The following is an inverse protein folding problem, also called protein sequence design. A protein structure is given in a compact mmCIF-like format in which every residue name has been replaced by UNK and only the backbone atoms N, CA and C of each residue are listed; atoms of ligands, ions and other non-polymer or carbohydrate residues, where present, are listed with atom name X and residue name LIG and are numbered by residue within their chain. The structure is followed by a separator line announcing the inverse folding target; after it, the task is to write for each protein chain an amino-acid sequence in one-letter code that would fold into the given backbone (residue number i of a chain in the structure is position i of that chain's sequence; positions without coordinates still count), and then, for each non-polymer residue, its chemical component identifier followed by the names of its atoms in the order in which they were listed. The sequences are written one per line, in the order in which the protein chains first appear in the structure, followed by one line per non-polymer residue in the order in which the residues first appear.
data_IF_728064842857
#
_entry.id   IF_728064842857
#
_cell.length_a   1.000
_cell.length_b   1.000
_cell.length_c   1.000
_cell.angle_alpha   90.00
_cell.angle_beta   90.00
_cell.angle_gamma   90.00
#
_symmetry.space_group_name_H-M   'P 1'
#
loop_
_entity.id
_entity.type
_entity.pdbx_description
1 polymer ?
#
# COMPACT_ATOMS: atom_id res chain seq x y z
N UNK A 1 3.57 -4.04 -2.34
CA UNK A 1 2.51 -4.27 -2.04
C UNK A 1 1.60 -4.60 -0.88
N UNK A 2 0.01 -4.55 -0.58
CA UNK A 2 -0.25 -5.05 0.26
C UNK A 2 -0.55 -6.98 0.16
N UNK A 3 -1.23 -7.42 0.79
CA UNK A 3 -1.97 -8.67 -0.18
C UNK A 3 -3.09 -8.60 1.38
N UNK A 4 -4.11 -9.77 1.62
CA UNK A 4 -5.36 -9.79 2.32
C UNK A 4 -4.70 -10.20 3.52
N UNK A 5 -3.66 -10.75 4.10
CA UNK A 5 -3.05 -11.10 5.47
C UNK A 5 -2.58 -9.48 6.40
N UNK A 6 -2.13 -8.65 5.16
CA UNK A 6 -1.84 -7.28 6.07
C UNK A 6 -2.82 -6.75 6.55
N UNK A 7 -3.87 -7.40 6.28
CA UNK A 7 -5.61 -6.55 6.83
C UNK A 7 -6.01 -7.64 7.97
N UNK A 8 -5.57 -8.61 8.20
CA UNK A 8 -6.13 -9.74 9.12
C UNK A 8 -6.30 -9.12 10.54
N UNK A 9 -5.61 -8.34 11.08
CA UNK A 9 -5.33 -7.82 12.83
C UNK A 9 -6.33 -6.69 12.50
N UNK A 10 -7.05 -5.79 11.42
CA UNK A 10 -7.37 -4.86 10.95
C UNK A 10 -6.60 -3.20 10.80
N UNK A 11 -7.00 -2.38 10.41
CA UNK A 11 -6.55 -1.26 10.10
C UNK A 11 -5.50 -0.71 11.21
N UNK A 12 -5.65 -1.25 12.49
CA UNK A 12 -4.63 -0.75 13.61
C UNK A 12 -3.52 -1.58 14.04
N UNK A 13 -3.76 -2.95 13.03
CA UNK A 13 -2.54 -3.82 13.13
C UNK A 13 -1.64 -3.25 12.10
N UNK A 14 -2.27 -2.55 10.70
CA UNK A 14 -1.14 -2.18 9.77
C UNK A 14 -0.67 -0.39 9.84
N UNK A 15 -1.54 0.45 10.77
CA UNK A 15 -0.84 1.56 10.87
C UNK A 15 0.40 1.59 11.43
N UNK A 16 1.11 0.80 12.42
CA UNK A 16 2.25 0.67 13.04
C UNK A 16 3.50 0.52 11.77
N UNK A 17 2.97 -0.55 11.21
CA UNK A 17 3.87 -1.13 9.82
C UNK A 17 4.08 0.24 9.08
N UNK A 18 3.05 0.52 8.56
CA UNK A 18 3.30 1.60 7.53
C UNK A 18 4.01 3.20 8.19
N UNK A 19 4.08 3.28 9.58
CA UNK A 19 4.83 4.14 10.01
C UNK A 19 6.19 4.42 10.44
N UNK A 20 6.29 2.42 10.31
CA UNK A 20 7.59 2.86 10.39
C UNK A 20 8.73 3.10 9.62
N UNK A 21 10.10 3.61 10.46
CA UNK A 21 10.82 4.47 9.57
C UNK A 21 11.47 4.11 8.70
N UNK A 22 11.48 2.87 8.50
CA UNK A 22 12.39 1.95 7.06
C UNK A 22 10.93 2.14 5.99
N UNK A 23 9.97 2.51 6.33
CA UNK A 23 8.10 1.76 5.71
C UNK A 23 7.85 2.98 4.85
N UNK A 24 7.87 3.93 6.16
CA UNK A 24 7.36 5.19 5.91
C UNK A 24 8.36 6.05 4.65
N UNK A 25 9.20 5.83 3.73
CA UNK A 25 9.88 6.27 2.67
C UNK A 25 9.54 5.29 1.37
N UNK A 26 9.03 4.14 1.33
CA UNK A 26 8.93 3.09 0.65
C UNK A 26 7.57 3.69 -0.07
N UNK A 27 7.02 3.79 -1.75
CA UNK A 27 5.95 3.56 -1.73
C UNK A 27 5.05 2.30 -1.61
N UNK A 28 3.81 2.65 -0.95
CA UNK A 28 3.44 1.17 -0.92
C UNK A 28 2.02 1.55 -2.11
N UNK A 29 2.05 0.43 -2.73
CA UNK A 29 1.12 0.51 -3.72
C UNK A 29 -0.38 -0.10 -3.67
N UNK A 30 -1.30 -0.29 -3.84
CA UNK A 30 -2.66 -0.89 -3.99
C UNK A 30 -3.59 0.38 -4.68
N UNK A 31 -4.38 -0.29 -5.62
CA UNK A 31 -4.97 0.35 -6.27
C UNK A 31 -6.58 0.50 -6.58
N UNK A 32 -7.45 -0.51 -5.81
CA UNK A 32 -8.50 -0.79 -5.53
C UNK A 32 -8.54 -1.15 -4.27
N UNK A 33 -8.36 -0.22 -3.41
CA UNK A 33 -8.90 -0.24 -1.92
C UNK A 33 -9.66 1.62 -1.50
N UNK A 34 -10.31 1.48 -0.93
CA UNK A 34 -10.69 2.82 -0.35
C UNK A 34 -10.25 2.87 1.06
N UNK A 35 -9.52 3.54 1.46
CA UNK A 35 -9.10 4.21 3.29
C UNK A 35 -9.72 5.59 3.21
N UNK A 36 -10.43 6.16 2.64
CA UNK A 36 -11.01 7.33 3.19
C UNK A 36 -11.06 7.45 4.45
N UNK A 37 -12.21 6.37 5.31
CA UNK A 37 -12.69 6.73 7.03
C UNK A 37 -11.79 5.98 7.83
N UNK A 38 -10.48 5.57 7.11
CA UNK A 38 -9.16 4.84 7.85
C UNK A 38 -7.98 6.20 8.14
N UNK A 39 -8.18 7.35 8.58
CA UNK A 39 -6.75 8.51 8.31
C UNK A 39 -5.53 7.28 9.24
N UNK A 40 -5.77 6.68 10.55
CA UNK A 40 -4.64 5.45 10.57
C UNK A 40 -3.39 5.03 9.21
N UNK A 41 -4.26 4.96 8.21
CA UNK A 41 -3.70 4.00 7.02
C UNK A 41 -3.29 5.03 6.03
N UNK A 42 -1.54 5.46 6.30
CA UNK A 42 -0.97 6.65 5.91
C UNK A 42 0.22 5.66 4.47
N UNK A 43 0.85 6.41 3.38
CA UNK A 43 1.69 6.21 2.69
C UNK A 43 0.64 4.80 2.04
N UNK A 44 -0.52 4.83 1.61
CA UNK A 44 -0.60 3.86 0.85
C UNK A 44 -1.12 4.76 -0.79
N UNK A 45 -1.41 4.29 -2.12
CA UNK A 45 -1.31 5.64 -3.40
C UNK A 45 -1.88 3.96 -4.53
N UNK A 46 -2.37 4.27 -5.03
CA UNK A 46 -2.79 3.87 -6.31
C UNK A 46 -1.52 2.73 -7.31
N UNK A 47 -0.24 3.50 -7.27
CA UNK A 47 0.37 3.57 -7.92
C UNK A 47 1.48 4.32 -7.96
N UNK A 48 2.76 3.82 -8.14
CA UNK A 48 4.21 4.61 -8.36
C UNK A 48 4.65 4.61 -9.44
N UNK A 49 5.82 5.55 -9.58
CA UNK A 49 6.65 5.43 -11.06
C UNK A 49 8.14 5.47 -10.57
N UNK A 50 8.68 4.52 -10.97
CA UNK A 50 10.01 4.29 -11.17
C UNK A 50 11.34 4.46 -12.02
N UNK A 51 12.01 5.46 -11.75
CA UNK A 51 13.30 5.55 -12.70
C UNK A 51 14.26 4.90 -12.78
N UNK A 52 14.68 3.61 -13.71
CA UNK A 52 15.74 2.85 -13.58
C UNK A 52 16.57 2.91 -15.04
N UNK A 53 17.32 4.11 -14.81
CA UNK A 53 18.61 4.15 -16.06
C UNK A 53 17.75 5.05 -16.71
N UNK A 54 17.35 4.85 -18.10
CA UNK A 54 16.55 6.16 -18.73
C UNK A 54 15.12 5.76 -19.13
N UNK A 55 14.73 4.16 -17.98
CA UNK A 55 13.45 4.03 -18.08
C UNK A 55 12.46 4.57 -17.22
N UNK A 56 11.59 4.50 -17.47
CA UNK A 56 10.25 5.10 -16.18
C UNK A 56 9.31 3.60 -16.16
N UNK A 57 9.38 3.23 -15.35
CA UNK A 57 8.28 1.89 -14.46
C UNK A 57 7.37 2.52 -14.22
N UNK A 58 6.14 2.08 -14.81
CA UNK A 58 4.72 2.46 -14.24
C UNK A 58 4.55 1.27 -12.75
N UNK A 59 4.46 1.49 -11.79
CA UNK A 59 4.03 0.16 -10.79
C UNK A 59 2.94 0.43 -10.52
N UNK A 60 1.72 -0.67 -10.65
CA UNK A 60 0.78 -0.58 -10.54
C UNK A 60 -0.09 -1.65 -9.27
N UNK A 61 -0.27 -1.90 -7.96
CA UNK A 61 -0.64 -2.64 -7.24
C UNK A 61 -2.34 -3.25 -7.00
N UNK A 62 -2.06 -4.56 -6.97
CA UNK A 62 -3.99 -4.72 -6.65
C UNK A 62 -3.42 -5.94 -5.74
N UNK A 63 -4.74 -5.52 -4.97
CA UNK A 63 -5.33 -6.67 -4.03
C UNK A 63 -6.29 -7.85 -4.61
N UNK A 64 -5.79 -9.23 -4.14
CA UNK A 64 -7.03 -10.24 -4.33
C UNK A 64 -8.39 -9.66 -3.96
N UNK A 65 -8.90 -9.47 -4.78
CA UNK A 65 -11.01 -9.62 -3.66
C UNK A 65 -10.80 -11.02 -3.07
N UNK A 66 -10.23 -10.45 -1.85
CA UNK A 66 -11.32 -11.74 -0.80
C UNK A 66 -12.71 -12.09 -1.43
N UNK A 67 -12.97 -13.46 -2.38
CA UNK A 67 -14.44 -13.52 -2.10
C UNK A 67 -15.22 -14.22 -0.92
N UNK A 68 -15.27 -13.29 0.09
CA UNK A 68 -16.29 -13.98 1.28
C UNK A 68 -17.27 -13.68 1.20
#
# INVERSE_FOLDING_TARGET
CLGNHEFEDGPEGLAPFLKSKNISSIPIVVANINTEEEPSLTNIQPSTVLTVGEHTIGVIGYLTPDTK
#
